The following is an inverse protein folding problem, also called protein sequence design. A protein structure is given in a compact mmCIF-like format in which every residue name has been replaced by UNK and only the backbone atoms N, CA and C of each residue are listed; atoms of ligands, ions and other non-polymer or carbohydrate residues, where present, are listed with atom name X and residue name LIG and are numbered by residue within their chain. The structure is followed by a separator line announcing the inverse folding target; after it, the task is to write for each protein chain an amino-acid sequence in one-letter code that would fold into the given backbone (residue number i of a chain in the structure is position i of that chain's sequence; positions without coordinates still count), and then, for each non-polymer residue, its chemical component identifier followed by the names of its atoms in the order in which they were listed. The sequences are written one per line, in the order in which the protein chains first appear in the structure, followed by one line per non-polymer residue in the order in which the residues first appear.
data_IF_018473229680
#
_entry.id   IF_018473229680
#
_cell.length_a   1.000
_cell.length_b   1.000
_cell.length_c   1.000
_cell.angle_alpha   90.00
_cell.angle_beta   90.00
_cell.angle_gamma   90.00
#
_symmetry.space_group_name_H-M   'P 1'
#
loop_
_entity.id
_entity.type
_entity.pdbx_description
1 polymer ?
#
# COMPACT_ATOMS: atom_id res chain seq x y z
N UNK A 1 -36.39 -1.20 -51.60
CA UNK A 1 -38.26 -1.38 -50.91
C UNK A 1 -38.86 -0.41 -51.12
N UNK A 2 -40.37 -0.17 -51.73
CA UNK A 2 -41.24 0.92 -52.15
C UNK A 2 -41.53 1.14 -50.94
N UNK A 3 -40.82 2.36 -50.32
CA UNK A 3 -40.76 2.90 -48.66
C UNK A 3 -42.09 3.91 -48.69
N UNK A 4 -42.89 4.02 -49.52
CA UNK A 4 -44.85 4.34 -49.08
C UNK A 4 -45.08 4.13 -48.25
N UNK A 5 -45.28 2.82 -48.08
CA UNK A 5 -46.07 2.29 -47.09
C UNK A 5 -45.55 1.26 -45.73
N UNK A 6 -44.25 1.63 -45.39
CA UNK A 6 -43.08 1.02 -44.49
C UNK A 6 -44.08 1.41 -43.53
N UNK A 7 -44.62 2.40 -42.78
CA UNK A 7 -45.03 3.22 -41.27
C UNK A 7 -46.29 1.80 -41.16
N UNK A 8 -47.37 2.66 -42.25
CA UNK A 8 -48.47 0.93 -42.23
C UNK A 8 -47.95 -0.44 -41.48
N UNK A 9 -46.95 -0.99 -42.35
CA UNK A 9 -46.72 -1.99 -42.20
C UNK A 9 -45.80 -2.58 -41.10
N UNK A 10 -45.22 -1.52 -40.13
CA UNK A 10 -44.55 -1.50 -38.86
C UNK A 10 -45.91 -1.14 -37.68
N UNK A 11 -46.90 -0.54 -37.54
CA UNK A 11 -48.09 -0.71 -37.01
C UNK A 11 -48.73 -2.11 -37.31
N UNK A 12 -49.17 -3.03 -38.13
CA UNK A 12 -49.53 -4.01 -38.65
C UNK A 12 -48.76 -5.04 -37.92
N UNK A 13 -47.31 -4.76 -37.52
CA UNK A 13 -46.30 -5.98 -37.34
C UNK A 13 -46.34 -6.04 -35.52
N UNK A 14 -46.47 -4.63 -34.98
CA UNK A 14 -46.33 -4.01 -33.51
C UNK A 14 -47.49 -3.84 -33.19
N UNK A 15 -49.04 -4.59 -33.86
CA UNK A 15 -49.88 -4.24 -33.05
C UNK A 15 -50.33 -6.16 -33.02
N UNK A 16 -50.85 -5.68 -31.23
CA UNK A 16 -51.41 -6.71 -30.40
C UNK A 16 -52.24 -7.18 -30.92
N UNK A 17 -53.38 -6.83 -31.43
CA UNK A 17 -54.76 -7.23 -31.88
C UNK A 17 -54.65 -8.54 -32.57
N UNK A 18 -55.15 -9.90 -31.64
CA UNK A 18 -55.97 -10.95 -31.99
C UNK A 18 -56.64 -11.02 -33.49
N UNK A 19 -56.38 -10.04 -34.22
CA UNK A 19 -57.05 -10.03 -35.65
C UNK A 19 -56.09 -10.19 -36.75
N UNK A 20 -55.99 -11.25 -38.09
CA UNK A 20 -55.19 -11.44 -38.39
C UNK A 20 -54.39 -10.57 -39.58
N UNK A 21 -53.10 -10.65 -39.96
CA UNK A 21 -52.19 -9.41 -40.26
C UNK A 21 -53.16 -8.85 -41.62
N UNK A 22 -53.58 -9.51 -42.26
CA UNK A 22 -54.03 -10.07 -43.85
C UNK A 22 -55.85 -9.11 -43.62
N UNK A 23 -56.19 -9.22 -42.44
CA UNK A 23 -57.42 -8.37 -42.56
C UNK A 23 -57.37 -6.90 -41.46
N UNK A 24 -56.13 -6.85 -40.55
CA UNK A 24 -55.83 -5.57 -40.83
C UNK A 24 -55.31 -4.77 -42.07
N UNK A 25 -54.39 -5.35 -42.77
CA UNK A 25 -53.86 -4.44 -43.85
C UNK A 25 -55.10 -4.46 -44.76
N UNK A 26 -56.09 -5.29 -44.87
CA UNK A 26 -57.11 -4.88 -45.41
C UNK A 26 -58.04 -3.36 -44.91
N UNK A 27 -58.04 -3.65 -43.75
CA UNK A 27 -58.75 -2.26 -43.28
C UNK A 27 -57.74 -0.90 -43.86
N UNK A 28 -56.83 -1.13 -43.20
CA UNK A 28 -55.89 0.12 -43.78
C UNK A 28 -55.75 0.55 -45.06
N UNK A 29 -55.91 -0.59 -45.63
CA UNK A 29 -56.00 -0.49 -47.25
C UNK A 29 -57.17 0.50 -47.81
N UNK A 30 -58.42 -0.13 -47.39
CA UNK A 30 -59.57 0.60 -47.28
C UNK A 30 -59.38 2.18 -47.27
N UNK A 31 -58.77 2.41 -46.08
CA UNK A 31 -58.50 3.62 -45.58
C UNK A 31 -57.71 4.85 -46.04
N UNK A 32 -56.51 4.04 -46.98
CA UNK A 32 -55.64 4.52 -47.72
C UNK A 32 -56.36 5.07 -49.00
N UNK A 33 -55.40 6.01 -49.90
CA UNK A 33 -55.82 6.34 -51.15
C UNK A 33 -54.33 5.66 -51.33
N UNK A 34 -54.80 4.46 -52.04
CA UNK A 34 -53.32 3.63 -52.07
C UNK A 34 -53.75 3.36 -53.93
N UNK A 35 -52.09 3.66 -54.22
CA UNK A 35 -52.30 3.74 -55.59
C UNK A 35 -51.72 2.37 -56.25
N UNK A 36 -52.01 1.44 -55.72
CA UNK A 36 -52.36 0.02 -55.49
C UNK A 36 -52.96 -0.58 -55.32
N UNK A 37 -53.08 -1.87 -55.92
CA UNK A 37 -53.97 -3.14 -55.47
C UNK A 37 -53.86 -3.74 -53.98
N UNK A 38 -55.32 -4.69 -53.47
CA UNK A 38 -54.98 -4.72 -52.25
C UNK A 38 -53.79 -6.18 -52.22
N UNK A 39 -53.75 -7.00 -52.89
CA UNK A 39 -52.76 -8.15 -53.20
C UNK A 39 -51.66 -7.84 -53.29
N UNK A 40 -51.38 -6.77 -54.06
CA UNK A 40 -49.59 -5.78 -54.09
C UNK A 40 -49.27 -5.42 -52.98
N UNK A 41 -50.10 -4.35 -52.24
CA UNK A 41 -50.41 -4.15 -51.04
C UNK A 41 -49.56 -5.22 -49.37
N UNK A 42 -50.40 -6.45 -49.99
CA UNK A 42 -50.17 -7.28 -49.07
C UNK A 42 -48.98 -8.42 -49.60
N UNK A 43 -48.82 -8.03 -50.36
CA UNK A 43 -46.87 -8.97 -51.03
C UNK A 43 -45.89 -8.04 -50.56
N UNK A 44 -46.38 -6.54 -50.37
CA UNK A 44 -45.07 -5.55 -49.72
C UNK A 44 -45.26 -6.00 -48.20
N UNK A 45 -45.88 -6.20 -47.46
CA UNK A 45 -45.84 -6.29 -46.36
C UNK A 45 -45.00 -7.61 -45.91
N UNK A 46 -45.52 -9.05 -46.55
CA UNK A 46 -45.21 -10.34 -46.56
C UNK A 46 -43.45 -10.06 -46.94
N UNK A 47 -43.01 -9.47 -47.75
CA UNK A 47 -41.62 -9.01 -48.01
C UNK A 47 -41.03 -8.19 -47.04
N UNK A 48 -41.68 -6.90 -46.06
CA UNK A 48 -41.61 -6.17 -45.24
C UNK A 48 -40.93 -6.86 -43.92
N UNK A 49 -41.86 -7.96 -43.62
CA UNK A 49 -41.97 -8.91 -42.58
C UNK A 49 -40.62 -9.80 -42.81
N UNK A 50 -40.20 -10.39 -43.96
CA UNK A 50 -39.33 -11.18 -43.93
C UNK A 50 -38.00 -10.41 -43.81
N UNK A 51 -37.78 -9.15 -44.22
CA UNK A 51 -36.94 -8.30 -44.13
C UNK A 51 -36.38 -7.77 -42.61
N UNK A 52 -37.53 -7.85 -42.02
CA UNK A 52 -37.36 -7.35 -40.38
C UNK A 52 -37.25 -8.76 -39.71
N UNK A 53 -37.41 -9.81 -40.10
CA UNK A 53 -37.02 -10.89 -39.54
C UNK A 53 -35.33 -11.39 -39.44
N UNK A 54 -34.72 -10.89 -40.51
CA UNK A 54 -33.42 -11.40 -40.58
C UNK A 54 -32.83 -10.32 -40.48
N UNK A 55 -32.96 -8.84 -39.38
CA UNK A 55 -32.49 -7.92 -38.66
C UNK A 55 -32.20 -8.64 -37.27
N UNK A 56 -32.77 -9.74 -37.12
CA UNK A 56 -32.37 -10.08 -35.77
C UNK A 56 -31.17 -10.12 -35.34
N UNK A 57 -30.61 -9.92 -34.24
CA UNK A 57 -29.03 -9.16 -33.89
C UNK A 57 -29.11 -10.93 -33.99
N UNK A 58 -27.69 -11.27 -34.64
CA UNK A 58 -26.64 -12.35 -33.88
C UNK A 58 -26.15 -12.31 -32.75
N UNK A 59 -26.68 -13.01 -31.81
CA UNK A 59 -25.98 -13.57 -30.62
C UNK A 59 -24.68 -13.96 -30.81
N UNK A 60 -23.68 -13.17 -30.21
CA UNK A 60 -22.04 -13.68 -30.20
C UNK A 60 -22.27 -14.52 -29.51
N UNK A 61 -21.22 -16.05 -29.79
CA UNK A 61 -21.27 -16.65 -28.56
C UNK A 61 -20.36 -15.99 -27.78
N UNK A 62 -20.50 -16.40 -26.07
CA UNK A 62 -19.86 -15.81 -25.60
C UNK A 62 -18.19 -16.42 -25.50
N UNK A 63 -17.25 -15.71 -26.01
CA UNK A 63 -15.55 -15.67 -25.69
C UNK A 63 -15.52 -14.82 -24.56
N UNK A 64 -14.75 -15.42 -23.72
CA UNK A 64 -14.19 -15.20 -22.34
C UNK A 64 -14.40 -13.35 -22.30
N UNK A 65 -14.55 -12.64 -21.39
CA UNK A 65 -14.96 -11.60 -21.47
C UNK A 65 -13.49 -10.56 -21.62
N UNK A 66 -13.34 -9.55 -22.29
CA UNK A 66 -12.02 -8.87 -22.58
C UNK A 66 -11.61 -8.17 -20.87
N UNK A 67 -10.42 -8.63 -20.70
CA UNK A 67 -9.88 -8.15 -18.99
C UNK A 67 -9.66 -6.45 -19.39
N UNK A 68 -9.99 -5.65 -20.40
CA UNK A 68 -10.48 -4.62 -19.92
C UNK A 68 -11.32 -3.76 -20.56
N UNK A 69 -12.32 -3.48 -19.98
CA UNK A 69 -13.43 -3.11 -20.60
C UNK A 69 -13.20 -1.34 -21.42
N UNK A 70 -13.97 -2.11 -22.19
CA UNK A 70 -13.82 -1.01 -23.51
C UNK A 70 -14.17 1.00 -23.12
N UNK A 71 -14.31 0.84 -21.90
CA UNK A 71 -14.11 2.35 -21.39
C UNK A 71 -12.70 2.50 -20.79
N UNK A 72 -11.75 1.65 -20.59
CA UNK A 72 -10.57 2.04 -20.54
C UNK A 72 -9.65 3.03 -21.12
N UNK A 73 -9.99 2.85 -22.56
CA UNK A 73 -9.04 3.68 -23.42
C UNK A 73 -10.21 5.00 -23.53
N UNK A 74 -11.14 4.93 -23.18
CA UNK A 74 -12.10 6.56 -22.98
C UNK A 74 -11.61 7.23 -22.11
N UNK A 75 -11.49 6.91 -21.13
CA UNK A 75 -10.83 7.40 -19.75
C UNK A 75 -9.34 7.79 -20.02
N UNK A 76 -8.48 7.68 -20.33
CA UNK A 76 -7.55 8.17 -21.09
C UNK A 76 -7.39 9.41 -21.94
N UNK A 77 -8.56 9.14 -23.12
CA UNK A 77 -9.49 10.47 -23.74
C UNK A 77 -9.82 11.43 -23.18
N UNK A 78 -10.31 11.02 -21.44
CA UNK A 78 -11.68 12.21 -21.33
C UNK A 78 -10.58 12.66 -20.00
N UNK A 79 -9.24 12.69 -19.58
CA UNK A 79 -8.20 12.99 -18.97
C UNK A 79 -7.72 14.67 -19.88
N UNK A 80 -8.19 15.55 -19.53
CA UNK A 80 -7.75 16.68 -19.92
C UNK A 80 -6.21 16.44 -19.74
N UNK A 81 -5.41 17.54 -20.55
CA UNK A 81 -4.12 17.40 -20.91
C UNK A 81 -3.90 18.01 -19.31
N UNK A 82 -2.39 17.74 -18.81
CA UNK A 82 -2.99 18.65 -17.06
C UNK A 82 -1.80 19.63 -17.27
N UNK A 83 -1.09 19.61 -18.39
CA UNK A 83 -0.08 20.86 -19.12
C UNK A 83 -0.98 21.86 -20.32
N UNK A 84 -2.09 22.41 -19.88
CA UNK A 84 -2.38 22.91 -20.97
C UNK A 84 -1.61 24.35 -21.41
N UNK A 85 -1.18 24.78 -20.24
CA UNK A 85 0.25 25.76 -20.57
C UNK A 85 1.39 25.53 -21.36
N UNK A 86 1.63 24.27 -21.91
CA UNK A 86 3.08 24.10 -22.40
C UNK A 86 3.60 24.27 -21.32
N UNK A 87 4.08 24.65 -19.85
CA UNK A 87 4.70 24.71 -18.64
C UNK A 87 6.16 24.36 -19.14
N UNK A 88 7.63 23.87 -18.68
CA UNK A 88 8.65 23.30 -18.80
C UNK A 88 8.54 22.08 -17.83
N UNK A 89 9.28 21.25 -18.26
CA UNK A 89 8.86 19.90 -17.68
C UNK A 89 9.07 19.97 -16.27
N UNK A 90 8.72 19.26 -15.55
CA UNK A 90 8.62 19.63 -14.05
C UNK A 90 9.49 18.50 -13.51
N UNK A 91 10.37 18.55 -12.84
CA UNK A 91 11.03 17.76 -11.93
C UNK A 91 10.51 16.89 -10.42
N UNK A 92 9.12 17.53 -10.79
CA UNK A 92 8.60 17.07 -9.21
C UNK A 92 8.34 15.01 -8.68
N UNK A 93 9.15 14.92 -7.83
CA UNK A 93 9.00 13.89 -7.44
C UNK A 93 7.61 12.61 -7.04
N UNK A 94 7.04 11.89 -7.73
CA UNK A 94 6.47 11.71 -7.16
C UNK A 94 6.43 10.45 -5.62
N UNK A 95 5.88 11.20 -4.25
CA UNK A 95 5.55 10.12 -3.54
C UNK A 95 4.98 8.99 -3.04
N UNK A 96 5.21 8.12 -2.39
CA UNK A 96 4.08 6.79 -2.65
C UNK A 96 4.67 6.07 -1.83
N UNK A 97 3.65 5.10 -1.11
CA UNK A 97 3.52 4.66 0.10
C UNK A 97 3.96 2.81 -0.22
N UNK A 98 5.29 2.24 0.41
CA UNK A 98 4.43 0.95 -0.01
C UNK A 98 3.47 0.11 0.77
N UNK A 99 3.13 -0.47 -0.42
CA UNK A 99 1.86 -1.53 0.17
C UNK A 99 2.30 -2.63 1.07
N UNK A 100 1.90 -3.74 2.02
CA UNK A 100 2.13 -4.35 2.38
C UNK A 100 1.80 -5.44 1.50
N UNK A 101 1.72 -6.63 1.22
CA UNK A 101 0.81 -7.83 0.53
C UNK A 101 -0.10 -8.41 1.39
N UNK A 102 -1.34 -8.56 1.12
CA UNK A 102 -2.52 -8.92 2.01
C UNK A 102 -1.96 -10.15 2.79
N UNK A 103 -1.17 -11.09 2.25
CA UNK A 103 -0.39 -12.28 2.90
C UNK A 103 0.69 -11.65 3.62
N UNK A 104 0.78 -10.76 4.09
CA UNK A 104 1.81 -9.82 5.37
C UNK A 104 0.95 -9.78 6.70
N UNK A 105 0.12 -10.16 6.96
CA UNK A 105 -0.83 -9.68 7.82
C UNK A 105 -1.17 -10.29 9.12
N UNK A 106 0.21 -11.00 10.28
CA UNK A 106 0.32 -10.97 10.62
C UNK A 106 2.06 -11.46 11.21
N UNK A 107 2.13 -10.18 12.12
CA UNK A 107 3.34 -9.23 11.66
C UNK A 107 3.62 -9.01 12.94
N UNK A 108 5.01 -9.32 13.68
CA UNK A 108 5.97 -9.16 14.51
C UNK A 108 6.73 -7.64 14.07
N UNK A 109 6.49 -6.49 14.66
CA UNK A 109 7.15 -5.52 14.26
C UNK A 109 8.10 -4.81 15.53
N UNK A 110 9.46 -5.08 15.07
CA UNK A 110 10.83 -4.92 15.75
C UNK A 110 11.39 -3.06 15.47
N UNK A 111 11.44 -2.32 16.47
CA UNK A 111 11.97 -1.29 16.18
C UNK A 111 13.28 -0.87 17.16
N UNK A 112 14.08 -0.05 16.69
CA UNK A 112 15.16 0.37 17.55
C UNK A 112 15.84 -0.50 18.05
N UNK A 113 16.31 -1.50 17.37
CA UNK A 113 17.37 -2.26 17.91
C UNK A 113 18.74 -2.08 17.92
N UNK A 114 19.30 -1.08 16.87
CA UNK A 114 20.80 -0.33 16.89
C UNK A 114 21.64 -1.43 17.43
N UNK A 115 22.18 -2.42 16.16
CA UNK A 115 23.37 -3.21 16.68
C UNK A 115 24.36 -2.59 16.28
N UNK A 116 25.53 -2.63 17.19
CA UNK A 116 25.38 -3.40 18.25
C UNK A 116 25.24 -3.39 19.78
N UNK A 117 24.56 -2.06 20.30
CA UNK A 117 23.56 -2.00 21.16
C UNK A 117 22.50 -2.66 21.65
N UNK A 118 22.10 -3.70 20.89
CA UNK A 118 21.00 -3.68 21.06
C UNK A 118 21.29 -4.47 22.80
N UNK A 119 19.84 -4.72 23.03
CA UNK A 119 19.40 -5.55 24.51
C UNK A 119 19.35 -6.96 24.35
N UNK A 120 20.02 -8.09 24.56
CA UNK A 120 19.87 -9.43 24.34
C UNK A 120 19.13 -10.14 24.63
N UNK A 121 18.40 -9.54 25.96
CA UNK A 121 17.16 -9.90 26.72
C UNK A 121 16.13 -9.77 25.62
N UNK A 122 15.84 -8.60 25.93
CA UNK A 122 14.25 -7.82 25.20
C UNK A 122 14.38 -8.21 23.40
N UNK A 123 15.52 -8.35 22.51
CA UNK A 123 15.76 -8.70 21.39
C UNK A 123 14.81 -10.49 21.45
N UNK A 124 15.84 -11.09 22.53
CA UNK A 124 15.10 -12.68 22.63
C UNK A 124 14.15 -12.84 22.93
N UNK A 125 13.22 -12.00 23.62
CA UNK A 125 11.91 -12.38 24.32
C UNK A 125 10.93 -11.65 23.31
N UNK A 126 11.36 -10.89 22.16
CA UNK A 126 10.40 -10.45 21.02
C UNK A 126 10.43 -11.27 19.91
N UNK A 127 11.66 -12.03 19.63
CA UNK A 127 11.84 -13.32 19.17
C UNK A 127 10.70 -14.35 19.30
N UNK A 128 11.60 -14.91 20.13
CA UNK A 128 10.66 -15.99 20.77
C UNK A 128 9.32 -15.43 20.90
N UNK A 129 8.50 -14.65 21.26
CA UNK A 129 7.25 -14.37 21.13
C UNK A 129 6.59 -14.65 19.24
N UNK A 130 7.58 -13.87 18.18
CA UNK A 130 6.98 -13.88 17.06
C UNK A 130 7.15 -15.53 16.91
N UNK A 131 8.10 -16.26 17.36
CA UNK A 131 7.79 -17.75 17.24
C UNK A 131 6.93 -18.51 17.50
N UNK A 132 6.24 -18.43 18.89
CA UNK A 132 5.31 -18.82 19.95
C UNK A 132 4.09 -18.44 18.74
N UNK A 133 3.92 -17.60 18.58
CA UNK A 133 2.52 -16.64 17.79
C UNK A 133 2.27 -17.23 16.69
N UNK A 134 3.61 -17.70 16.15
CA UNK A 134 3.77 -18.43 14.75
C UNK A 134 3.74 -17.23 13.59
N UNK A 135 4.06 -15.82 13.64
CA UNK A 135 3.80 -14.76 12.63
C UNK A 135 4.25 -15.29 11.47
N UNK A 136 4.05 -14.62 10.56
CA UNK A 136 4.19 -14.83 9.31
C UNK A 136 4.94 -13.54 8.65
N UNK A 137 4.90 -12.65 8.91
CA UNK A 137 5.51 -11.48 8.55
C UNK A 137 6.41 -10.48 9.93
N UNK A 138 8.23 -10.19 9.71
CA UNK A 138 8.79 -9.10 10.48
C UNK A 138 8.73 -7.49 9.73
N UNK A 139 8.65 -7.21 10.63
CA UNK A 139 9.44 -6.07 10.24
C UNK A 139 10.38 -4.87 10.92
N UNK A 140 11.19 -5.26 10.79
CA UNK A 140 11.91 -3.90 11.24
C UNK A 140 12.65 -2.60 11.12
N UNK A 141 11.90 -1.76 11.76
CA UNK A 141 10.85 -0.72 11.54
C UNK A 141 11.98 0.61 11.84
N UNK A 142 12.98 0.38 11.02
CA UNK A 142 13.93 1.52 11.27
C UNK A 142 15.06 1.24 12.55
N UNK A 143 16.41 1.93 12.48
CA UNK A 143 17.14 2.16 13.57
C UNK A 143 17.81 0.56 14.03
N UNK A 144 18.05 -0.13 12.68
CA UNK A 144 18.68 -1.40 13.21
C UNK A 144 20.18 -1.72 13.21
N UNK A 145 20.81 -0.82 12.65
CA UNK A 145 22.11 -0.32 12.71
C UNK A 145 22.42 0.87 13.67
N UNK A 146 23.32 1.15 14.60
CA UNK A 146 23.46 1.95 14.82
C UNK A 146 24.37 3.31 13.95
N UNK A 147 25.37 2.76 13.57
CA UNK A 147 26.46 3.64 12.98
C UNK A 147 27.17 4.43 13.39
N UNK A 148 27.74 4.34 14.80
CA UNK A 148 28.20 5.02 15.85
C UNK A 148 28.66 5.40 14.88
N UNK A 149 30.13 5.09 14.42
CA UNK A 149 31.56 5.22 13.81
C UNK A 149 31.22 6.52 12.77
N UNK A 150 30.31 6.59 11.97
CA UNK A 150 29.99 7.31 10.96
C UNK A 150 28.70 8.07 11.13
N UNK A 151 28.58 8.31 12.79
CA UNK A 151 27.40 8.84 12.89
C UNK A 151 28.07 10.65 12.91
N UNK A 152 27.25 11.48 13.07
CA UNK A 152 27.96 12.99 12.72
C UNK A 152 27.96 14.14 14.24
N UNK A 153 27.64 12.62 15.32
CA UNK A 153 27.77 13.42 16.71
C UNK A 153 29.24 13.43 17.22
N UNK A 154 29.42 13.83 18.05
CA UNK A 154 30.90 13.47 18.55
C UNK A 154 31.30 12.33 19.12
N UNK A 155 32.43 11.89 19.06
CA UNK A 155 32.36 10.21 18.92
C UNK A 155 34.24 10.51 19.67
N UNK A 156 33.96 8.70 20.91
CA UNK A 156 35.00 8.29 21.01
C UNK A 156 35.64 7.51 20.44
N UNK A 157 36.92 8.36 19.80
CA UNK A 157 37.61 7.25 18.47
C UNK A 157 37.73 5.82 19.04
N UNK A 158 37.74 6.01 20.38
CA UNK A 158 38.35 4.03 21.14
C UNK A 158 36.96 3.38 20.52
N UNK A 159 35.95 3.93 20.51
CA UNK A 159 34.40 2.92 20.13
C UNK A 159 34.55 3.12 18.50
N UNK A 160 35.04 3.75 17.64
CA UNK A 160 35.00 3.43 16.35
C UNK A 160 35.39 2.55 16.02
N UNK A 161 34.32 1.53 15.26
CA UNK A 161 34.84 0.59 14.51
C UNK A 161 33.45 -0.03 13.50
N UNK A 162 33.30 0.81 12.33
CA UNK A 162 32.12 0.87 11.28
C UNK A 162 32.29 -1.09 10.96
N UNK A 163 33.61 -1.82 10.91
CA UNK A 163 33.47 -2.88 10.37
C UNK A 163 32.84 -3.98 11.24
N UNK A 164 33.32 -3.48 12.90
CA UNK A 164 32.65 -4.46 14.01
C UNK A 164 31.25 -4.26 13.70
N UNK A 165 30.76 -3.08 13.65
CA UNK A 165 29.22 -2.60 13.59
C UNK A 165 28.51 -3.21 12.36
N UNK A 166 29.13 -3.29 11.38
CA UNK A 166 28.63 -3.88 10.15
C UNK A 166 28.22 -5.36 10.40
N UNK A 167 29.36 -6.06 10.14
CA UNK A 167 29.42 -7.67 10.68
C UNK A 167 28.58 -8.19 11.67
N UNK A 168 28.88 -7.15 12.85
CA UNK A 168 27.61 -7.70 13.77
C UNK A 168 26.34 -7.75 13.05
N UNK A 169 25.96 -6.62 12.68
CA UNK A 169 24.63 -6.81 12.34
C UNK A 169 23.94 -7.65 10.98
N UNK A 170 25.58 -8.13 10.43
CA UNK A 170 24.88 -9.50 9.32
C UNK A 170 24.72 -10.60 9.76
N UNK A 171 25.72 -10.75 11.12
CA UNK A 171 25.51 -12.00 12.01
C UNK A 171 24.36 -12.29 12.34
N UNK A 172 23.55 -10.90 12.90
CA UNK A 172 21.92 -10.39 13.57
C UNK A 172 21.46 -11.10 12.28
N UNK A 173 21.43 -10.67 11.12
CA UNK A 173 20.11 -10.70 10.43
C UNK A 173 20.49 -12.71 9.80
N UNK A 174 21.83 -12.62 9.59
CA UNK A 174 21.99 -14.08 9.57
C UNK A 174 20.62 -14.96 10.40
N UNK A 175 20.96 -14.95 12.30
CA UNK A 175 20.40 -15.75 12.96
C UNK A 175 18.87 -15.00 12.78
N UNK A 176 18.59 -13.86 12.34
CA UNK A 176 16.91 -13.66 12.05
C UNK A 176 16.20 -14.53 11.09
N UNK A 177 17.16 -14.60 10.29
CA UNK A 177 16.87 -15.75 8.85
C UNK A 177 16.47 -17.02 9.46
N UNK A 178 17.78 -17.55 9.94
CA UNK A 178 17.56 -19.21 11.17
C UNK A 178 16.26 -19.09 11.33
N UNK A 179 16.13 -18.18 12.47
CA UNK A 179 14.88 -18.34 13.45
C UNK A 179 13.19 -18.27 12.64
N UNK A 180 13.44 -17.74 11.65
CA UNK A 180 12.14 -17.08 10.35
C UNK A 180 12.59 -17.47 9.28
N UNK A 181 13.10 -19.02 8.90
CA UNK A 181 13.42 -19.09 7.39
C UNK A 181 12.56 -18.96 6.34
N UNK A 182 11.06 -18.96 6.44
CA UNK A 182 9.79 -18.87 5.88
C UNK A 182 9.24 -17.40 5.40
N UNK A 183 9.30 -16.40 6.90
CA UNK A 183 8.22 -15.74 6.86
C UNK A 183 9.46 -14.48 5.96
N UNK A 184 8.28 -13.51 5.78
CA UNK A 184 8.54 -12.35 5.25
C UNK A 184 9.04 -11.43 5.90
N UNK A 185 10.36 -10.48 5.32
CA UNK A 185 10.68 -10.03 6.21
C UNK A 185 11.29 -8.74 5.51
N UNK A 186 10.47 -7.53 6.18
CA UNK A 186 10.76 -6.01 5.68
C UNK A 186 11.68 -5.08 6.42
N UNK A 187 12.62 -4.62 5.94
CA UNK A 187 13.30 -3.40 6.67
C UNK A 187 13.03 -2.30 6.26
N UNK A 188 12.63 -1.51 7.34
CA UNK A 188 12.60 -0.12 6.75
C UNK A 188 13.55 0.88 7.32
N UNK A 189 14.01 1.56 6.34
CA UNK A 189 14.77 2.70 6.67
C UNK A 189 14.83 3.76 7.89
N UNK A 190 15.61 3.86 8.95
CA UNK A 190 15.31 4.72 10.13
C UNK A 190 16.39 5.94 9.58
N UNK A 191 16.18 6.73 10.77
CA UNK A 191 17.68 7.87 10.67
C UNK A 191 19.40 7.53 10.92
N UNK A 192 19.14 6.56 11.38
CA UNK A 192 20.61 5.51 11.76
C UNK A 192 21.42 5.52 10.51
N UNK A 193 20.12 4.32 9.95
CA UNK A 193 20.43 3.63 8.68
C UNK A 193 20.77 4.44 7.28
N UNK A 194 20.06 6.01 7.28
CA UNK A 194 20.78 6.36 6.53
C UNK A 194 22.00 7.17 6.23
N UNK A 195 22.72 6.95 8.05
CA UNK A 195 23.66 7.59 7.96
C UNK A 195 24.96 7.00 6.98
N UNK A 196 24.50 5.50 6.32
CA UNK A 196 25.09 5.26 5.67
C UNK A 196 25.15 5.69 4.12
N UNK A 197 24.48 6.08 3.38
CA UNK A 197 24.09 6.74 2.56
C UNK A 197 24.69 8.37 2.64
N UNK A 198 24.50 9.11 3.46
CA UNK A 198 24.94 10.13 4.17
C UNK A 198 26.40 10.41 3.68
N UNK A 199 27.11 9.35 4.42
CA UNK A 199 28.28 9.27 4.77
C UNK A 199 29.15 8.96 3.52
N UNK A 200 28.58 8.00 2.37
CA UNK A 200 29.21 7.94 0.95
C UNK A 200 28.81 9.77 0.48
N UNK A 201 28.09 9.85 0.52
CA UNK A 201 27.53 11.07 -0.46
C UNK A 201 28.56 12.07 0.22
N UNK A 202 29.28 12.70 1.61
CA UNK A 202 30.26 13.31 1.79
C UNK A 202 31.86 12.54 2.07
N UNK A 203 31.93 11.82 1.81
CA UNK A 203 33.62 11.22 1.57
C UNK A 203 33.99 9.99 -0.04
N UNK A 204 32.73 10.17 -0.35
CA UNK A 204 33.26 9.21 -1.41
C UNK A 204 31.90 9.73 -2.99
N UNK A 205 31.71 10.67 -3.22
CA UNK A 205 30.43 11.00 -4.10
C UNK A 205 30.38 10.36 -4.94
N UNK A 206 31.49 9.79 -5.86
CA UNK A 206 31.26 9.30 -7.13
C UNK A 206 31.00 7.32 -7.34
N UNK A 207 30.88 7.26 -5.62
CA UNK A 207 30.55 5.91 -5.84
C UNK A 207 29.03 5.79 -5.71
N UNK A 208 28.17 6.73 -5.91
CA UNK A 208 26.87 7.02 -5.71
C UNK A 208 26.45 6.97 -6.86
N UNK A 209 25.23 5.65 -7.15
CA UNK A 209 24.73 5.21 -8.15
C UNK A 209 25.64 3.71 -8.89
N UNK A 210 26.62 3.69 -7.93
CA UNK A 210 26.79 2.24 -8.40
C UNK A 210 26.55 1.19 -7.06
N UNK A 211 25.46 0.18 -7.66
CA UNK A 211 24.61 -0.56 -7.31
C UNK A 211 25.13 -1.55 -6.27
N UNK A 212 26.40 -1.54 -6.12
CA UNK A 212 27.34 -1.83 -5.08
C UNK A 212 27.56 -1.40 -3.59
N UNK A 213 27.61 0.46 -3.75
CA UNK A 213 28.17 1.00 -2.44
C UNK A 213 26.41 1.60 -1.70
N UNK A 214 25.66 0.26 -1.62
CA UNK A 214 24.21 1.16 -0.43
C UNK A 214 24.04 -0.08 0.44
N UNK A 215 22.93 0.70 1.40
CA UNK A 215 23.00 -0.20 2.86
C UNK A 215 22.68 -1.67 2.20
N UNK A 216 21.90 -2.18 1.64
CA UNK A 216 21.31 -3.39 1.30
C UNK A 216 22.52 -4.22 0.71
N UNK A 217 23.41 -3.62 -0.22
CA UNK A 217 24.54 -4.44 -0.49
C UNK A 217 25.35 -4.67 0.78
N UNK A 218 25.84 -3.66 1.66
CA UNK A 218 26.46 -3.40 2.80
C UNK A 218 26.07 -5.10 4.06
N UNK A 219 24.53 -4.90 4.27
CA UNK A 219 23.60 -5.94 4.87
C UNK A 219 23.70 -6.66 4.32
N UNK A 220 23.82 -7.53 3.18
CA UNK A 220 23.87 -8.37 2.13
C UNK A 220 22.13 -8.99 2.71
N UNK A 221 21.65 -8.09 2.07
CA UNK A 221 20.12 -8.23 2.85
C UNK A 221 19.16 -9.51 1.52
N UNK A 222 20.04 -9.37 0.01
CA UNK A 222 19.76 -10.38 -0.98
C UNK A 222 19.85 -11.85 -0.16
N UNK A 223 20.69 -11.78 0.41
CA UNK A 223 21.13 -13.60 1.31
C UNK A 223 20.23 -14.16 2.03
N UNK A 224 19.57 -12.98 2.20
CA UNK A 224 18.80 -13.28 3.59
C UNK A 224 17.36 -12.44 3.08
N UNK A 225 17.22 -12.83 1.73
CA UNK A 225 15.61 -12.74 1.35
C UNK A 225 14.90 -11.62 1.93
N UNK A 226 15.58 -10.52 2.64
CA UNK A 226 14.77 -8.87 3.04
C UNK A 226 14.64 -8.14 2.37
N UNK A 227 13.28 -7.59 2.43
CA UNK A 227 12.88 -6.25 1.12
C UNK A 227 12.96 -5.33 2.19
N UNK A 228 13.44 -4.30 1.67
CA UNK A 228 14.63 -3.00 1.76
C UNK A 228 13.42 -1.72 1.43
N UNK A 229 12.79 -1.23 2.16
CA UNK A 229 11.94 0.30 1.98
C UNK A 229 12.42 1.19 2.31
N UNK A 230 13.16 2.30 1.24
CA UNK A 230 13.72 3.47 1.92
C UNK A 230 13.45 4.06 2.43
N UNK A 231 14.62 5.05 2.78
CA UNK A 231 14.25 6.75 3.56
C UNK A 231 13.27 7.30 3.29
N UNK A 232 12.39 7.67 4.28
CA UNK A 232 10.87 8.22 4.77
C UNK A 232 9.74 7.68 3.27
N UNK A 233 9.93 6.36 2.91
CA UNK A 233 8.52 5.91 2.74
C UNK A 233 8.25 5.24 4.05
N UNK A 234 6.58 5.59 3.81
CA UNK A 234 5.55 5.26 5.04
C UNK A 234 5.62 3.84 4.42
N UNK A 235 4.78 2.39 5.01
CA UNK A 235 3.84 1.52 5.14
C UNK A 235 2.43 1.65 5.02
N UNK A 236 2.36 0.75 4.11
CA UNK A 236 0.64 0.87 4.66
C UNK A 236 0.36 -1.10 5.59
N UNK A 237 -0.10 -1.05 5.96
CA UNK A 237 -0.50 -2.23 6.38
C UNK A 237 -2.61 -2.55 6.82
N UNK A 238 -2.89 -2.73 5.35
CA UNK A 238 -4.57 -2.48 5.70
C UNK A 238 -4.46 -1.12 5.81
N UNK A 239 -5.82 -0.64 6.88
CA UNK A 239 -5.73 0.49 7.32
C UNK A 239 -4.70 1.40 8.09
N UNK A 240 -3.92 0.54 8.48
CA UNK A 240 -2.40 1.53 9.33
C UNK A 240 -1.56 1.65 8.99
N UNK A 241 -1.42 2.80 9.26
CA UNK A 241 0.19 2.94 8.54
C UNK A 241 1.33 2.64 9.69
N UNK A 242 2.37 2.51 9.08
CA UNK A 242 3.60 2.11 9.70
C UNK A 242 4.69 3.21 9.26
N UNK A 243 5.27 3.67 10.54
CA UNK A 243 6.52 4.76 9.94
C UNK A 243 7.46 4.48 11.33
N UNK A 244 8.79 5.19 11.33
CA UNK A 244 9.92 5.09 11.99
C UNK A 244 9.54 5.66 12.67
N UNK A 245 9.41 7.07 12.61
CA UNK A 245 9.33 8.48 13.07
C UNK A 245 9.83 9.49 12.70
N UNK A 246 11.19 9.18 11.89
CA UNK A 246 12.07 10.93 11.54
C UNK A 246 11.10 11.06 10.51
N UNK A 247 10.26 10.59 9.34
CA UNK A 247 9.78 11.44 8.34
C UNK A 247 8.87 12.50 9.00
N UNK A 248 8.35 12.26 10.00
CA UNK A 248 7.29 13.80 10.48
C UNK A 248 8.01 14.80 10.84
N UNK A 249 9.26 15.13 10.79
CA UNK A 249 10.14 16.15 10.65
C UNK A 249 10.62 16.28 12.38
N UNK A 250 11.68 17.14 12.53
CA UNK A 250 12.09 17.35 14.00
C UNK A 250 11.10 18.64 14.76
N UNK A 251 10.89 18.20 16.18
CA UNK A 251 10.36 18.96 16.72
C UNK A 251 11.46 19.62 17.50
N UNK A 252 11.18 20.91 18.21
CA UNK A 252 12.45 21.36 18.91
C UNK A 252 12.36 21.06 20.16
N UNK A 253 10.84 20.38 20.69
CA UNK A 253 10.27 20.10 22.20
C UNK A 253 10.25 18.39 22.06
N UNK A 254 10.89 18.22 22.85
CA UNK A 254 10.54 16.35 23.43
C UNK A 254 9.22 16.16 23.53
N UNK A 255 8.28 15.31 22.64
CA UNK A 255 6.87 14.35 22.77
C UNK A 255 6.80 14.62 24.29
N UNK A 256 5.56 15.16 25.12
CA UNK A 256 5.74 14.55 26.64
C UNK A 256 4.72 13.52 26.13
N UNK A 257 4.03 12.70 25.22
CA UNK A 257 3.08 11.66 24.68
C UNK A 257 3.74 11.47 23.09
N UNK A 258 4.12 10.33 22.68
CA UNK A 258 4.99 10.82 20.95
C UNK A 258 3.63 9.92 20.30
N UNK A 259 2.64 9.16 21.00
CA UNK A 259 1.48 8.74 19.81
C UNK A 259 0.20 10.03 20.03
N UNK A 260 0.63 10.86 20.91
CA UNK A 260 -0.79 11.82 20.49
C UNK A 260 0.10 12.86 19.50
N UNK A 261 1.97 12.82 19.49
CA UNK A 261 2.36 14.01 18.75
C UNK A 261 2.44 13.16 17.11
N UNK A 262 1.85 11.73 17.30
CA UNK A 262 1.99 10.95 15.75
C UNK A 262 0.56 11.78 15.64
N UNK A 263 -0.08 11.07 16.28
CA UNK A 263 -1.49 11.76 15.95
C UNK A 263 -1.84 12.97 15.64
N UNK A 264 -1.48 13.97 16.10
CA UNK A 264 -1.04 15.40 16.03
C UNK A 264 -0.46 15.75 14.21
N UNK A 265 0.15 14.67 13.79
CA UNK A 265 0.83 15.48 12.45
C UNK A 265 0.30 13.95 11.72
N UNK A 266 -0.15 12.82 11.81
CA UNK A 266 -0.23 11.58 10.89
C UNK A 266 -2.04 12.18 10.25
N UNK A 267 -3.11 12.18 11.23
CA UNK A 267 -4.11 12.59 11.38
C UNK A 267 -5.29 11.33 10.52
N UNK A 268 -4.23 9.81 11.04
CA UNK A 268 -4.94 8.53 10.81
C UNK A 268 -4.19 7.74 11.71
N UNK A 269 -4.87 6.51 11.19
CA UNK A 269 -4.05 5.61 12.54
C UNK A 269 -2.78 5.03 12.07
N UNK A 270 -1.71 5.23 13.20
CA UNK A 270 0.15 4.95 12.86
C UNK A 270 0.60 4.43 14.06
N UNK A 271 1.52 3.91 13.20
CA UNK A 271 2.55 3.37 14.40
C UNK A 271 3.82 3.85 13.98
N UNK A 272 4.61 4.32 15.15
CA UNK A 272 6.08 4.25 14.93
C UNK A 272 6.96 3.94 16.40
N UNK A 273 8.46 3.67 15.84
CA UNK A 273 9.29 3.66 16.77
C UNK A 273 10.13 5.23 17.10
N UNK A 274 11.45 5.05 17.24
CA UNK A 274 12.38 6.43 16.93
C UNK A 274 12.88 7.20 18.02
N UNK A 275 11.39 7.02 18.97
CA UNK A 275 11.42 7.56 20.59
C UNK A 275 11.86 6.77 21.25
N UNK A 276 11.81 5.59 21.17
CA UNK A 276 12.23 4.72 22.45
C UNK A 276 11.07 4.53 23.60
N UNK A 277 10.06 4.79 23.52
CA UNK A 277 8.95 5.06 24.17
C UNK A 277 7.61 4.07 23.94
N UNK A 278 7.00 3.53 24.80
CA UNK A 278 5.62 2.77 24.54
C UNK A 278 4.87 3.60 24.83
N UNK A 279 3.99 4.27 23.91
CA UNK A 279 2.56 4.91 24.43
C UNK A 279 1.37 4.58 23.64
N UNK A 280 0.35 4.88 23.71
CA UNK A 280 -0.92 4.62 23.27
C UNK A 280 -1.79 6.15 23.15
N UNK A 281 -2.35 6.60 21.93
CA UNK A 281 -3.30 8.01 22.50
C UNK A 281 -4.48 7.43 21.06
N UNK A 282 -5.65 7.24 21.38
CA UNK A 282 -7.30 7.55 21.00
C UNK A 282 -8.06 8.59 20.90
N UNK A 283 -8.68 8.73 19.89
CA UNK A 283 -9.16 9.99 19.73
C UNK A 283 -10.45 9.88 18.39
N UNK A 284 -11.51 10.25 19.06
CA UNK A 284 -12.76 9.81 17.29
C UNK A 284 -12.73 11.01 16.84
N UNK A 285 -12.91 11.20 15.28
CA UNK A 285 -13.03 12.58 15.33
C UNK A 285 -14.37 13.05 14.51
N UNK A 286 -14.74 14.72 14.35
CA UNK A 286 -15.89 15.17 14.21
C UNK A 286 -16.85 13.69 13.46
N UNK A 287 -16.65 13.05 12.68
CA UNK A 287 -17.13 12.20 12.13
C UNK A 287 -17.88 10.90 12.87
N UNK A 288 -17.09 10.60 14.12
CA UNK A 288 -17.17 9.46 14.38
C UNK A 288 -16.25 8.17 14.46
N UNK A 289 -15.09 8.57 12.82
CA UNK A 289 -13.92 7.66 12.80
C UNK A 289 -13.51 7.64 14.06
N UNK A 290 -12.89 7.11 14.93
CA UNK A 290 -11.71 6.02 15.41
C UNK A 290 -10.60 6.14 15.15
N UNK A 291 -9.65 6.82 15.33
CA UNK A 291 -8.33 6.93 14.99
C UNK A 291 -7.19 6.80 16.31
N UNK A 292 -6.66 5.63 16.11
CA UNK A 292 -5.39 5.06 17.37
C UNK A 292 -4.26 5.48 16.55
N UNK A 293 -3.00 6.21 17.58
CA UNK A 293 -1.76 6.06 17.06
C UNK A 293 -0.70 5.62 18.61
N UNK A 294 0.21 4.61 17.99
CA UNK A 294 0.67 4.17 18.79
C UNK A 294 2.45 4.36 18.38
N UNK A 295 3.37 4.64 19.73
CA UNK A 295 5.10 4.59 19.83
C UNK A 295 5.54 3.47 20.12
N UNK A 296 6.27 2.81 19.45
CA UNK A 296 6.86 1.46 19.88
C UNK A 296 8.29 2.13 20.56
N UNK A 297 8.25 1.21 21.71
CA UNK A 297 9.62 1.18 22.25
C UNK A 297 10.68 0.12 21.67
N UNK A 298 11.92 0.44 22.12
CA UNK A 298 13.18 0.53 21.79
C UNK A 298 13.68 -1.21 21.95
N UNK A 299 14.92 -1.67 21.33
CA UNK A 299 15.37 -3.15 21.70
C UNK A 299 16.76 -3.14 22.00
N UNK A 300 16.92 -1.29 22.06
CA UNK A 300 18.54 -1.30 22.41
C UNK A 300 18.61 -1.20 23.67
N UNK A 301 19.89 -0.64 24.41
CA UNK A 301 20.64 0.04 25.38
C UNK A 301 19.29 1.23 25.60
N UNK A 302 19.13 1.07 26.93
CA UNK A 302 18.07 2.54 27.87
C UNK A 302 19.06 3.74 28.38
N UNK A 303 20.41 3.35 28.21
CA UNK A 303 21.24 4.58 29.50
C UNK A 303 22.26 4.71 28.11
N UNK A 304 22.12 5.30 26.68
CA UNK A 304 22.99 5.25 25.84
C UNK A 304 23.98 6.84 26.09
N UNK A 305 25.06 6.57 26.20
CA UNK A 305 26.26 7.65 26.26
C UNK A 305 25.68 9.51 26.36
N UNK A 306 24.68 9.40 24.98
CA UNK A 306 24.25 10.88 24.60
C UNK A 306 23.04 11.15 25.46
N UNK A 307 22.20 10.37 25.55
CA UNK A 307 21.29 10.11 26.99
C UNK A 307 20.60 9.12 28.17
N UNK A 308 22.12 9.38 29.06
CA UNK A 308 22.20 8.50 29.63
C UNK A 308 20.85 8.31 31.14
N UNK A 309 20.59 9.13 31.30
CA UNK A 309 19.32 9.92 32.04
C UNK A 309 18.49 10.81 31.90
N UNK A 310 16.98 10.39 32.50
CA UNK A 310 16.38 11.63 32.80
C UNK A 310 15.29 11.35 30.98
N UNK A 311 15.95 10.37 30.21
CA UNK A 311 15.22 9.61 29.06
C UNK A 311 13.77 8.97 29.36
N UNK A 312 12.59 8.38 28.70
CA UNK A 312 11.87 7.83 28.70
C UNK A 312 11.70 6.29 28.14
N UNK A 313 12.92 6.05 27.81
CA UNK A 313 12.98 4.71 27.21
C UNK A 313 12.41 3.51 28.47
N UNK A 314 12.05 2.37 27.37
CA UNK A 314 11.67 1.35 27.71
C UNK A 314 11.77 0.55 26.69
N UNK A 315 11.78 -0.99 27.06
CA UNK A 315 12.05 -2.04 25.85
C UNK A 315 10.69 -2.40 25.52
N UNK A 316 10.35 -2.80 24.11
CA UNK A 316 8.85 -3.49 23.57
C UNK A 316 9.00 -3.79 22.33
N UNK A 317 8.12 -3.90 22.15
CA UNK A 317 7.89 -4.51 19.79
C UNK A 317 6.47 -4.57 20.21
N UNK A 318 5.52 -4.71 18.93
CA UNK A 318 4.26 -5.02 18.66
C UNK A 318 3.96 -5.73 17.77
N UNK A 319 2.51 -6.71 17.95
CA UNK A 319 2.03 -7.12 17.28
C UNK A 319 1.22 -7.33 16.67
N UNK A 320 1.09 -6.88 15.49
CA UNK A 320 -0.21 -6.45 14.63
C UNK A 320 -0.78 -7.59 13.76
N UNK A 321 -1.93 -8.00 13.47
CA UNK A 321 -3.00 -8.47 12.97
C UNK A 321 -3.25 -7.74 11.91
N UNK A 322 -3.93 -7.95 10.34
CA UNK A 322 -4.41 -7.69 9.47
C UNK A 322 -5.54 -8.14 8.95
N UNK A 323 -6.82 -7.78 8.89
CA UNK A 323 -7.70 -9.00 8.06
C UNK A 323 -8.03 -8.38 7.03
N UNK A 324 -8.47 -9.49 5.85
CA UNK A 324 -8.95 -9.27 4.61
C UNK A 324 -9.74 -7.98 4.22
N UNK A 325 -10.04 -7.24 4.79
CA UNK A 325 -10.88 -5.84 4.81
C UNK A 325 -10.05 -4.88 5.13
N UNK A 326 -8.98 -4.93 4.95
CA UNK A 326 -8.29 -4.33 5.76
C UNK A 326 -7.77 -3.66 7.36
N UNK A 327 -9.03 -3.86 8.10
CA UNK A 327 -9.12 -3.45 9.18
C UNK A 327 -7.91 -4.43 9.80
N UNK A 328 -7.55 -3.97 11.23
CA UNK A 328 -6.48 -4.68 12.41
C UNK A 328 -6.15 -4.25 13.13
N UNK A 329 -5.64 -5.37 14.29
CA UNK A 329 -5.47 -5.06 15.62
C UNK A 329 -3.83 -4.88 15.86
N UNK A 330 -3.46 -3.45 16.51
CA UNK A 330 -2.47 -3.54 17.15
C UNK A 330 -2.39 -4.02 18.58
N UNK A 331 -1.57 -5.18 19.54
CA UNK A 331 -0.62 -5.38 20.52
C UNK A 331 0.70 -4.29 20.88
N UNK A 332 0.41 -3.85 21.88
CA UNK A 332 1.63 -2.97 21.89
C UNK A 332 2.29 -3.24 23.19
N UNK A 333 3.25 -4.00 22.94
CA UNK A 333 3.66 -4.98 24.34
C UNK A 333 5.36 -4.19 24.96
N UNK A 334 5.16 -4.42 26.24
CA UNK A 334 6.76 -4.38 26.90
C UNK A 334 6.58 -4.96 27.17
N UNK A 335 8.21 -4.76 27.68
CA UNK A 335 9.05 -5.82 28.38
C UNK A 335 9.41 -4.99 29.50
N UNK A 336 9.28 -5.72 30.92
CA UNK A 336 9.28 -5.31 31.98
C UNK A 336 10.27 -6.15 32.70
N UNK A 337 11.38 -5.67 33.25
CA UNK A 337 12.45 -6.93 33.83
C UNK A 337 12.16 -8.01 33.30
N UNK A 338 12.51 -8.25 32.50
CA UNK A 338 12.46 -9.78 31.48
C UNK A 338 11.00 -10.52 31.49
N UNK A 339 9.89 -9.43 31.72
CA UNK A 339 8.84 -9.95 31.03
C UNK A 339 8.10 -9.41 30.41
N UNK A 340 7.35 -10.00 28.96
CA UNK A 340 6.19 -9.52 28.26
C UNK A 340 5.05 -8.87 29.14
N UNK A 341 4.42 -7.55 28.89
CA UNK A 341 3.65 -7.09 29.49
C UNK A 341 2.51 -6.35 28.64
#
# INVERSE_FOLDING_TARGET
MNTKYRSYYEIVLQSTSGISYREQLSRIHKTLDATCTFEAFYVGFKRYKKAKSKLKIQEVKSTKAPTTNAFSSLLSTLKPDPNPLRLPASKESVYSAFKLPKTANDILLLSDIHVPYHNIEALTLALKYGMEHQVNTIILNGDLIDFYAISRFEKDPRKRDLAHEVNTCREFLTTLRKLFPTQEIYFKCGNHDVRFEHYIMRQAPDLLGLGEYNLQSLLQLEQHRITFIPDKQIIHAGQLTILHGHELGKSVFSPVNVARSLYMKAKDNAICGHHHQTSEHTEPSINGKVVTCWSVACLSELSPDYHPVGNKYTHGFAHIKVDSSGDFEVNNLRIVKGKIR
#
